data_IF_563821548093
#
_entry.id   IF_563821548093
#
_cell.length_a   1.000
_cell.length_b   1.000
_cell.length_c   1.000
_cell.angle_alpha   90.00
_cell.angle_beta   90.00
_cell.angle_gamma   90.00
#
_symmetry.space_group_name_H-M   'P 1'
#
loop_
_entity.id
_entity.type
_entity.pdbx_description
1 polymer ?
#
# COMPACT_ATOMS: atom_id res chain seq x y z
N UNK A 1 -15.80 -18.73 2.50
CA UNK A 1 -16.45 -17.68 1.76
C UNK A 1 -15.73 -17.21 0.56
N UNK A 2 -16.28 -16.39 -0.35
CA UNK A 2 -15.10 -15.57 -0.88
C UNK A 2 -14.81 -14.22 -0.67
N UNK A 3 -13.47 -14.09 -0.74
CA UNK A 3 -12.79 -12.87 -0.57
C UNK A 3 -13.58 -11.51 -1.05
N UNK A 4 -14.01 -10.82 -0.28
CA UNK A 4 -14.36 -9.56 -0.83
C UNK A 4 -13.29 -7.89 -0.34
N UNK A 5 -13.77 -7.42 -1.69
CA UNK A 5 -12.30 -6.13 -1.54
C UNK A 5 -13.58 -4.96 -1.68
N UNK A 6 -13.28 -3.94 -0.54
CA UNK A 6 -13.91 -2.60 -0.25
C UNK A 6 -12.07 -1.82 -0.73
N UNK A 7 -12.83 -0.85 -1.19
CA UNK A 7 -12.30 0.85 -0.73
C UNK A 7 -12.37 1.30 0.11
N UNK A 8 -11.33 1.64 0.81
CA UNK A 8 -11.25 2.30 2.08
C UNK A 8 -12.19 3.75 2.36
N UNK A 9 -13.10 3.81 3.11
CA UNK A 9 -14.24 4.57 3.11
C UNK A 9 -13.69 5.65 4.48
N UNK A 10 -14.61 6.36 5.29
CA UNK A 10 -14.55 7.04 6.21
C UNK A 10 -15.03 6.25 7.34
N UNK A 11 -16.32 4.81 6.99
CA UNK A 11 -16.99 4.43 7.69
C UNK A 11 -15.97 2.97 7.74
N UNK A 12 -15.07 2.97 7.57
CA UNK A 12 -14.00 1.67 7.41
C UNK A 12 -12.70 1.69 7.88
N UNK A 13 -12.61 3.41 8.43
CA UNK A 13 -11.04 3.79 8.85
C UNK A 13 -10.87 2.98 10.59
N UNK A 14 -11.79 2.43 11.25
CA UNK A 14 -11.88 1.84 12.52
C UNK A 14 -11.29 0.34 12.13
N UNK A 15 -12.00 -0.14 11.27
CA UNK A 15 -11.74 -1.06 10.62
C UNK A 15 -10.17 -1.52 10.45
N UNK A 16 -10.00 -0.32 9.62
CA UNK A 16 -8.93 -0.48 8.92
C UNK A 16 -7.92 -0.53 10.53
N UNK A 17 -8.21 0.72 11.43
CA UNK A 17 -7.25 0.74 12.21
C UNK A 17 -7.38 -0.47 13.55
N UNK A 18 -8.36 -1.02 13.60
CA UNK A 18 -8.25 -2.54 14.52
C UNK A 18 -7.74 -3.45 13.76
N UNK A 19 -7.83 -3.80 12.53
CA UNK A 19 -7.07 -4.55 11.86
C UNK A 19 -5.57 -4.04 11.56
N UNK A 20 -4.75 -3.28 11.23
CA UNK A 20 -3.75 -2.89 11.69
C UNK A 20 -2.84 -3.00 12.86
N UNK A 21 -3.42 -2.54 14.35
CA UNK A 21 -3.53 -3.24 15.30
C UNK A 21 -3.03 -4.22 15.82
N UNK A 22 -4.29 -5.40 14.83
CA UNK A 22 -4.19 -6.67 15.49
C UNK A 22 -3.30 -7.76 14.58
N UNK A 23 -2.81 -7.11 13.73
CA UNK A 23 -1.41 -7.96 12.99
C UNK A 23 -0.49 -7.90 13.59
N UNK A 24 0.38 -9.53 13.95
CA UNK A 24 1.23 -10.11 14.40
C UNK A 24 2.68 -8.89 13.51
N UNK A 25 3.07 -8.35 14.60
CA UNK A 25 4.85 -7.82 13.48
C UNK A 25 5.95 -7.95 14.24
N UNK A 26 5.40 -9.19 15.01
CA UNK A 26 6.89 -9.73 15.76
C UNK A 26 8.33 -9.48 15.09
N UNK A 27 8.07 -10.03 13.61
CA UNK A 27 9.22 -9.96 12.81
C UNK A 27 10.02 -8.64 12.35
N UNK A 28 9.02 -7.82 12.27
CA UNK A 28 8.90 -6.44 12.17
C UNK A 28 8.92 -5.46 13.13
N UNK A 29 9.05 -5.08 14.53
CA UNK A 29 8.44 -4.55 15.52
C UNK A 29 7.79 -3.45 15.26
N UNK A 30 9.22 -2.49 14.68
CA UNK A 30 8.90 -0.89 14.35
C UNK A 30 8.05 -0.95 13.02
N UNK A 31 7.12 -2.09 12.97
CA UNK A 31 6.10 -1.25 11.84
C UNK A 31 5.10 -1.45 12.77
N UNK A 32 4.84 -2.18 13.48
CA UNK A 32 3.54 -1.83 14.51
C UNK A 32 2.92 -0.26 14.91
N UNK A 33 3.53 0.49 14.36
CA UNK A 33 3.31 1.54 15.03
C UNK A 33 3.04 2.63 13.84
N UNK A 34 3.85 1.91 12.05
CA UNK A 34 3.46 2.55 11.62
C UNK A 34 1.81 3.28 10.60
N UNK A 35 1.07 2.52 11.32
CA UNK A 35 -0.35 2.26 10.46
C UNK A 35 -0.48 3.15 8.90
N UNK A 36 0.58 2.70 8.00
CA UNK A 36 0.86 3.70 6.74
C UNK A 36 1.21 4.65 6.73
N UNK A 37 1.46 5.51 7.75
CA UNK A 37 1.76 7.12 7.81
C UNK A 37 3.10 7.24 6.96
N UNK A 38 3.68 6.42 6.80
CA UNK A 38 5.61 6.83 6.51
C UNK A 38 5.11 7.22 4.94
N UNK A 39 4.64 6.67 4.41
CA UNK A 39 4.83 7.21 2.76
C UNK A 39 4.07 8.81 2.71
N UNK A 40 3.20 9.07 3.44
CA UNK A 40 2.25 10.17 3.50
C UNK A 40 3.21 11.88 4.06
N UNK A 41 3.93 11.37 4.95
CA UNK A 41 4.75 12.38 5.46
C UNK A 41 6.35 12.40 4.91
N UNK A 42 6.23 14.16 4.37
CA UNK A 42 7.73 14.20 4.16
C UNK A 42 8.43 14.71 5.55
N UNK A 43 8.73 14.19 6.36
CA UNK A 43 9.83 14.43 7.57
C UNK A 43 10.98 13.88 7.35
N UNK A 44 11.88 14.56 8.21
CA UNK A 44 13.54 13.61 8.23
C UNK A 44 13.12 12.27 8.96
N UNK A 45 13.98 11.22 8.54
CA UNK A 45 14.02 10.00 9.47
C UNK A 45 13.80 10.25 11.18
N UNK A 46 14.34 11.24 11.96
CA UNK A 46 14.30 10.84 13.58
C UNK A 46 12.82 11.41 13.87
N UNK A 47 12.44 12.26 13.01
CA UNK A 47 11.17 12.74 13.25
C UNK A 47 10.06 11.58 13.05
N UNK A 48 10.41 11.07 12.15
CA UNK A 48 9.64 9.75 11.90
C UNK A 48 9.68 8.47 13.00
N UNK A 49 11.45 8.63 13.44
CA UNK A 49 11.51 7.50 14.25
C UNK A 49 10.69 7.52 15.71
N UNK A 50 10.43 9.14 16.29
CA UNK A 50 10.19 9.52 17.12
C UNK A 50 9.03 9.76 17.41
N UNK A 51 7.97 8.90 16.28
CA UNK A 51 6.29 8.91 16.32
C UNK A 51 5.86 7.86 17.19
N UNK A 52 4.49 8.16 17.61
CA UNK A 52 4.31 7.24 18.43
C UNK A 52 2.84 6.14 17.78
N UNK A 53 2.64 5.09 17.98
CA UNK A 53 1.89 4.18 17.75
C UNK A 53 0.59 5.09 17.66
N UNK A 54 0.05 5.63 18.67
CA UNK A 54 -1.58 6.18 18.61
C UNK A 54 -0.73 7.72 18.25
N UNK A 55 -0.09 8.16 17.97
CA UNK A 55 -0.09 9.58 17.31
C UNK A 55 -0.42 8.75 15.39
N UNK A 56 0.30 8.06 14.94
CA UNK A 56 0.04 7.50 13.69
C UNK A 56 -1.58 6.96 13.32
N UNK A 57 -1.75 6.38 14.67
CA UNK A 57 -3.29 5.69 14.32
C UNK A 57 -3.89 6.86 14.34
N UNK A 58 -4.21 8.07 14.95
CA UNK A 58 -4.85 8.96 14.63
C UNK A 58 -5.22 9.53 13.80
N UNK A 59 -3.98 10.32 13.65
CA UNK A 59 -3.72 10.91 12.18
C UNK A 59 -3.78 10.09 10.77
N UNK A 60 -4.05 8.41 10.86
CA UNK A 60 -4.19 7.46 9.48
C UNK A 60 -5.81 7.72 9.60
N UNK A 61 -6.51 7.15 10.89
CA UNK A 61 -8.39 7.50 11.03
C UNK A 61 -8.24 9.03 10.47
N UNK A 62 -7.90 10.10 11.00
CA UNK A 62 -8.40 11.35 10.61
C UNK A 62 -7.85 11.52 8.68
N UNK A 63 -7.17 11.03 8.34
CA UNK A 63 -6.57 11.12 7.16
C UNK A 63 -7.58 10.05 6.15
N UNK A 64 -8.14 9.08 6.71
CA UNK A 64 -9.36 8.54 6.25
C UNK A 64 -10.08 9.50 5.80
N UNK A 65 -10.87 9.59 6.51
CA UNK A 65 -12.34 10.67 7.45
C UNK A 65 -11.81 11.66 6.69
N UNK A 66 -11.05 12.13 6.10
CA UNK A 66 -10.90 13.52 5.20
C UNK A 66 -10.60 13.35 3.73
N UNK A 67 -10.43 11.83 3.27
CA UNK A 67 -10.10 11.43 2.15
C UNK A 67 -8.72 11.31 1.77
N UNK A 68 -7.64 12.03 2.85
CA UNK A 68 -6.44 12.32 2.03
C UNK A 68 -5.60 10.70 2.16
N UNK A 69 -6.41 9.76 3.00
CA UNK A 69 -5.28 8.24 2.66
C UNK A 69 -6.25 7.76 1.92
N UNK A 70 -6.05 6.73 1.27
CA UNK A 70 -7.09 5.36 0.36
C UNK A 70 -6.19 4.70 0.27
N UNK A 71 -7.50 3.66 0.11
CA UNK A 71 -6.95 2.04 -0.60
C UNK A 71 -8.01 1.09 -0.42
N UNK A 72 -7.60 -0.36 0.16
CA UNK A 72 -8.75 -1.10 -0.36
C UNK A 72 -8.33 -2.43 1.07
N UNK A 73 -9.45 -2.80 1.71
CA UNK A 73 -9.80 -3.73 2.53
C UNK A 73 -10.09 -5.32 2.31
N UNK A 74 -9.59 -6.05 2.30
CA UNK A 74 -10.06 -7.69 2.46
C UNK A 74 -10.50 -8.23 3.32
N UNK A 75 -11.59 -8.60 3.22
CA UNK A 75 -12.75 -9.55 4.05
C UNK A 75 -12.64 -10.56 4.06
N UNK A 76 -12.90 -11.64 4.88
CA UNK A 76 -13.26 -12.74 4.94
C UNK A 76 -14.26 -13.01 6.20
N UNK A 77 -15.00 -13.63 5.55
CA UNK A 77 -16.10 -14.05 6.70
C UNK A 77 -16.42 -13.05 7.38
N UNK A 78 -16.15 -11.56 7.21
CA UNK A 78 -16.49 -10.59 7.91
C UNK A 78 -15.74 -10.27 8.61
N UNK A 79 -14.67 -10.25 8.82
CA UNK A 79 -13.55 -10.37 9.35
C UNK A 79 -12.51 -9.09 8.22
N UNK A 80 -11.98 -8.72 8.95
CA UNK A 80 -10.60 -7.37 7.88
C UNK A 80 -9.23 -8.61 7.94
N UNK A 81 -8.66 -9.11 6.52
CA UNK A 81 -7.81 -9.87 6.46
C UNK A 81 -6.66 -9.54 5.28
N UNK A 82 -7.04 -8.14 4.91
CA UNK A 82 -5.21 -7.52 3.89
C UNK A 82 -5.98 -6.04 3.66
N UNK A 83 -5.02 -4.98 3.74
CA UNK A 83 -4.76 -3.99 3.50
C UNK A 83 -4.03 -3.69 2.25
N UNK A 84 -4.29 -2.93 1.17
CA UNK A 84 -3.64 -2.50 0.50
C UNK A 84 -3.62 -0.78 0.20
N UNK A 85 -2.01 -0.02 0.57
CA UNK A 85 -2.66 1.19 0.23
C UNK A 85 -2.12 1.69 -0.88
N UNK A 86 -2.93 2.60 -1.27
CA UNK A 86 -3.22 2.73 -2.98
C UNK A 86 -3.48 4.45 -2.71
N UNK A 87 -3.25 5.10 -3.74
CA UNK A 87 -3.13 6.18 -3.78
C UNK A 87 -3.01 7.17 -4.98
N UNK A 88 -3.26 8.22 -5.54
CA UNK A 88 -2.36 9.06 -6.45
C UNK A 88 -0.96 9.14 -5.97
N UNK A 89 -0.18 9.07 -6.58
CA UNK A 89 1.60 8.49 -7.34
C UNK A 89 1.96 10.23 -6.07
N UNK A 90 1.28 11.42 -6.07
CA UNK A 90 1.91 12.31 -5.38
C UNK A 90 0.92 12.27 -4.51
N UNK A 91 0.63 11.90 -3.71
CA UNK A 91 0.37 11.93 -2.45
C UNK A 91 1.15 11.27 -1.45
N UNK A 92 1.84 10.42 -2.12
CA UNK A 92 2.79 9.89 -0.73
C UNK A 92 4.27 10.79 -0.98
N UNK A 93 4.20 11.23 -0.42
CA UNK A 93 5.45 12.73 -0.56
C UNK A 93 6.24 11.96 0.25
N UNK A 94 6.49 11.28 0.75
CA UNK A 94 7.90 10.56 1.04
C UNK A 94 8.97 10.41 -0.28
N UNK A 95 8.17 9.70 -1.19
CA UNK A 95 8.86 9.29 -2.09
C UNK A 95 8.56 9.71 -3.25
N UNK A 96 7.66 11.04 -3.71
CA UNK A 96 7.06 11.48 -4.54
C UNK A 96 7.99 11.60 -5.75
N UNK A 97 8.95 12.99 -4.84
CA UNK A 97 10.35 13.61 -5.47
C UNK A 97 10.91 12.40 -6.58
N UNK A 98 11.16 10.81 -6.18
CA UNK A 98 11.65 10.18 -7.23
C UNK A 98 10.99 9.65 -8.01
N UNK A 99 9.24 9.41 -7.82
CA UNK A 99 8.60 9.16 -8.54
C UNK A 99 8.15 10.36 -9.93
N UNK A 100 8.78 11.22 -9.88
CA UNK A 100 8.15 12.48 -10.62
C UNK A 100 8.45 11.82 -11.41
N UNK A 101 9.86 11.80 -11.75
CA UNK A 101 10.26 11.68 -12.86
C UNK A 101 9.87 10.97 -14.06
N UNK A 102 8.93 9.71 -13.90
CA UNK A 102 8.56 8.42 -14.42
C UNK A 102 6.91 9.33 -14.41
N UNK A 103 6.57 9.97 -13.62
CA UNK A 103 4.68 9.83 -13.64
C UNK A 103 4.83 11.58 -15.01
N UNK A 104 5.56 12.78 -15.28
CA UNK A 104 5.36 13.56 -15.73
C UNK A 104 4.21 14.14 -15.29
N UNK A 105 3.41 14.78 -16.25
CA UNK A 105 2.29 14.95 -16.54
C UNK A 105 0.40 14.55 -16.28
N UNK A 106 1.23 12.93 -16.35
CA UNK A 106 0.07 11.90 -16.10
C UNK A 106 -0.50 11.87 -14.92
N UNK A 107 -1.65 11.88 -14.80
CA UNK A 107 -2.83 11.32 -13.76
C UNK A 107 -2.25 9.42 -13.19
N UNK A 108 -1.14 9.24 -12.22
CA UNK A 108 -0.54 7.70 -12.05
C UNK A 108 -0.71 7.66 -10.77
N UNK A 109 -1.95 6.20 -10.61
CA UNK A 109 -1.90 5.88 -9.32
C UNK A 109 -0.68 5.04 -8.88
N UNK A 110 -0.49 5.01 -7.06
CA UNK A 110 0.63 4.08 -6.85
C UNK A 110 -0.11 3.02 -5.77
N UNK A 111 0.32 1.59 -5.71
CA UNK A 111 0.18 0.60 -4.69
C UNK A 111 1.69 0.67 -3.76
N UNK A 112 2.23 0.82 -2.47
CA UNK A 112 3.02 0.44 -2.06
C UNK A 112 2.88 0.27 -0.60
N UNK A 113 1.91 -0.27 0.33
CA UNK A 113 2.24 -1.21 1.11
C UNK A 113 0.64 -2.56 1.47
N UNK A 114 1.30 -3.13 1.24
CA UNK A 114 0.56 -4.53 1.52
C UNK A 114 0.62 -5.35 2.89
N UNK A 115 -0.42 -5.25 3.91
CA UNK A 115 -0.66 -6.25 5.29
C UNK A 115 -1.24 -7.03 4.73
N UNK A 116 -0.91 -8.61 5.30
CA UNK A 116 -1.82 -9.47 4.48
C UNK A 116 -1.57 -10.69 6.30
N UNK A 117 -3.22 -10.88 6.59
CA UNK A 117 -3.34 -11.28 7.55
C UNK A 117 -2.21 -13.16 8.05
N UNK A 118 -1.22 -13.22 8.91
CA UNK A 118 -0.30 -14.27 8.60
C UNK A 118 -1.32 -15.59 8.07
N UNK A 119 -2.22 -16.09 8.32
CA UNK A 119 -3.71 -16.91 8.12
C UNK A 119 -3.89 -17.25 6.48
N UNK A 120 -3.57 -15.85 6.23
CA UNK A 120 -3.88 -15.37 4.75
C UNK A 120 -2.98 -15.59 4.15
N UNK A 121 -1.90 -15.59 4.11
CA UNK A 121 -0.93 -14.91 3.72
C UNK A 121 -0.56 -16.51 2.20
N UNK A 122 -0.25 -16.27 1.24
CA UNK A 122 -0.15 -17.33 -0.28
C UNK A 122 -1.48 -17.94 -0.57
N UNK A 123 -2.30 -17.17 0.05
CA UNK A 123 -3.42 -17.28 -0.57
C UNK A 123 -4.13 -16.45 -1.75
N UNK A 124 -3.33 -15.64 -2.33
CA UNK A 124 -3.73 -15.01 -3.82
C UNK A 124 -4.14 -13.66 -3.13
N UNK A 125 -4.42 -13.22 -1.41
CA UNK A 125 -5.07 -11.74 -1.27
C UNK A 125 -4.64 -10.71 -1.54
N UNK A 126 -3.26 -10.29 -1.65
CA UNK A 126 -2.26 -9.51 -2.25
C UNK A 126 -2.31 -9.30 -3.62
N UNK A 127 -2.52 -10.41 -4.46
CA UNK A 127 -2.95 -10.25 -5.87
C UNK A 127 -4.20 -9.59 -6.20
N UNK A 128 -5.31 -10.24 -5.44
CA UNK A 128 -7.01 -9.51 -5.65
C UNK A 128 -6.91 -8.44 -4.91
N UNK A 129 -6.12 -8.02 -4.10
CA UNK A 129 -6.02 -6.07 -3.73
C UNK A 129 -5.49 -5.63 -4.88
N UNK A 130 -4.66 -5.99 -5.63
CA UNK A 130 -3.90 -5.10 -6.74
C UNK A 130 -4.43 -5.30 -7.63
N UNK A 131 -5.42 -6.25 -8.38
CA UNK A 131 -6.26 -6.48 -9.32
C UNK A 131 -7.15 -5.52 -8.84
N UNK A 132 -7.80 -5.39 -7.79
CA UNK A 132 -8.68 -4.69 -7.88
C UNK A 132 -8.52 -2.84 -7.43
N UNK A 133 -7.29 -2.98 -7.05
CA UNK A 133 -6.58 -1.05 -7.48
C UNK A 133 -6.85 -0.84 -9.01
N UNK A 134 -6.08 -1.55 -9.88
CA UNK A 134 -5.88 -1.35 -11.31
C UNK A 134 -7.21 -1.40 -12.12
N UNK A 135 -9.00 -1.97 -11.62
CA UNK A 135 -9.41 -1.98 -11.99
C UNK A 135 -10.51 -0.68 -11.60
N UNK A 136 -10.07 -0.33 -10.65
CA UNK A 136 -10.80 1.14 -9.96
C UNK A 136 -10.11 1.91 -10.03
N UNK A 137 -8.32 2.15 -10.64
CA UNK A 137 -7.66 3.50 -11.20
C UNK A 137 -8.38 3.52 -12.54
N UNK A 138 -8.85 2.81 -13.25
CA UNK A 138 -8.59 2.56 -14.59
C UNK A 138 -9.94 3.21 -14.69
N UNK A 139 -11.61 2.83 -14.12
CA UNK A 139 -12.44 3.24 -13.88
C UNK A 139 -12.02 4.79 -13.47
N UNK A 140 -11.66 5.16 -12.20
CA UNK A 140 -11.36 6.13 -12.18
C UNK A 140 -10.60 7.44 -13.38
N UNK A 141 -10.36 6.72 -14.81
CA UNK A 141 -9.78 7.78 -15.59
C UNK A 141 -8.34 7.84 -15.31
N UNK A 142 -7.38 7.04 -14.32
CA UNK A 142 -6.11 7.68 -14.26
C UNK A 142 -5.09 6.64 -15.63
N UNK A 143 -4.20 7.48 -16.14
CA UNK A 143 -3.31 6.80 -17.34
C UNK A 143 -2.57 5.86 -17.03
N UNK A 144 -2.24 5.76 -15.50
CA UNK A 144 -0.55 4.48 -15.50
C UNK A 144 -1.23 4.65 -14.13
N UNK A 145 -0.44 3.04 -13.53
CA UNK A 145 -0.01 2.92 -12.32
C UNK A 145 1.52 2.51 -12.22
N UNK A 146 1.69 3.08 -10.83
CA UNK A 146 3.54 3.01 -10.54
C UNK A 146 3.87 2.17 -9.53
N UNK A 147 4.80 1.66 -9.30
CA UNK A 147 5.01 0.26 -8.10
C UNK A 147 6.48 -0.15 -7.73
N UNK A 148 6.26 0.19 -6.66
CA UNK A 148 7.94 0.29 -5.74
C UNK A 148 8.32 -1.42 -5.31
N UNK A 149 7.79 -2.70 -6.12
CA UNK A 149 8.63 -3.91 -5.01
C UNK A 149 10.08 -3.93 -4.55
N UNK A 150 10.12 -4.21 -3.56
CA UNK A 150 11.63 -4.37 -3.05
C UNK A 150 12.08 -6.06 -2.80
N UNK A 151 12.76 -6.18 -3.52
CA UNK A 151 13.56 -7.69 -3.72
C UNK A 151 14.38 -7.80 -2.28
N UNK A 152 13.70 -8.69 -1.45
CA UNK A 152 14.93 -9.21 -0.39
C UNK A 152 14.56 -10.65 0.13
N UNK A 153 15.94 -11.43 0.29
CA UNK A 153 15.86 -12.42 0.27
C UNK A 153 15.79 -13.12 2.19
N UNK A 154 15.77 -11.98 3.16
CA UNK A 154 16.08 -11.94 4.19
C UNK A 154 14.94 -12.48 5.19
N UNK A 155 13.69 -11.62 4.80
CA UNK A 155 12.38 -11.76 5.34
C UNK A 155 11.46 -11.45 4.36
N UNK A 156 9.90 -12.70 4.34
CA UNK A 156 8.98 -12.40 3.22
C UNK A 156 8.37 -10.86 4.06
N UNK A 157 8.31 -10.32 5.24
CA UNK A 157 7.49 -9.05 5.70
C UNK A 157 8.61 -8.12 5.12
N UNK A 158 9.70 -7.96 4.61
CA UNK A 158 10.37 -7.10 3.91
C UNK A 158 10.10 -6.98 2.51
N UNK A 159 8.97 -7.88 1.79
CA UNK A 159 8.23 -7.61 0.79
C UNK A 159 7.11 -7.05 0.90
N UNK A 160 6.39 -6.21 2.30
CA UNK A 160 5.32 -5.23 2.04
C UNK A 160 5.17 -4.39 1.03
N UNK A 161 5.79 -3.80 0.18
CA UNK A 161 5.59 -3.59 -0.97
C UNK A 161 4.92 -4.14 -2.46
N UNK A 162 4.83 -5.45 -1.99
CA UNK A 162 4.32 -6.52 -3.04
C UNK A 162 5.85 -7.34 -3.90
N UNK A 163 5.52 -8.31 -4.34
CA UNK A 163 6.56 -9.16 -5.12
C UNK A 163 6.92 -8.61 -6.89
N UNK A 164 7.69 -8.82 -7.17
CA UNK A 164 7.73 -8.34 -8.43
C UNK A 164 7.01 -9.31 -9.23
N UNK A 165 7.14 -10.41 -8.97
CA UNK A 165 6.19 -11.30 -10.22
C UNK A 165 4.61 -10.79 -9.57
N UNK A 166 4.28 -10.67 -8.69
CA UNK A 166 3.37 -10.17 -8.42
C UNK A 166 2.47 -9.16 -9.16
N UNK A 167 3.33 -8.02 -9.39
CA UNK A 167 3.40 -7.13 -10.48
C UNK A 167 3.73 -7.63 -11.96
N UNK A 168 4.57 -8.18 -12.33
CA UNK A 168 4.77 -8.65 -14.00
C UNK A 168 3.42 -9.16 -14.17
N UNK A 169 2.97 -10.57 -13.44
CA UNK A 169 1.88 -11.31 -13.08
C UNK A 169 0.65 -10.48 -13.58
N UNK A 170 0.51 -8.88 -13.26
CA UNK A 170 -0.59 -8.27 -13.31
C UNK A 170 -0.74 -7.37 -14.64
N UNK A 171 0.55 -7.22 -15.52
CA UNK A 171 1.17 -6.39 -16.66
C UNK A 171 1.77 -5.59 -16.30
N UNK A 172 2.32 -5.14 -15.27
CA UNK A 172 3.51 -4.41 -15.37
C UNK A 172 4.82 -4.70 -15.79
N UNK A 173 5.62 -3.09 -16.06
CA UNK A 173 6.87 -4.03 -16.73
C UNK A 173 8.11 -3.21 -15.99
N UNK A 174 8.90 -3.55 -15.84
CA UNK A 174 10.11 -2.55 -15.49
C UNK A 174 10.66 -1.85 -16.03
N UNK A 175 10.69 -0.13 -15.51
CA UNK A 175 11.34 0.58 -16.33
C UNK A 175 12.33 1.63 -15.62
N UNK A 176 12.95 1.03 -14.47
CA UNK A 176 13.98 1.37 -13.72
C UNK A 176 14.17 0.58 -12.73
N UNK A 177 15.57 0.23 -12.03
CA UNK A 177 15.94 -0.02 -10.81
C UNK A 177 17.08 0.19 -10.32
N UNK A 178 17.30 0.18 -9.12
CA UNK A 178 18.13 0.92 -8.16
C UNK A 178 18.59 -0.50 -7.21
N UNK A 179 19.77 -1.14 -7.42
CA UNK A 179 19.67 -2.14 -6.15
C UNK A 179 18.65 -3.20 -6.35
N UNK A 180 17.95 -3.19 -4.90
CA UNK A 180 17.03 -4.21 -4.52
C UNK A 180 15.56 -4.04 -4.84
N UNK A 181 15.19 -2.40 -5.15
CA UNK A 181 14.32 -1.54 -5.73
C UNK A 181 13.84 -1.66 -6.90
N UNK A 182 12.91 -1.97 -7.76
CA UNK A 182 12.29 -2.35 -9.08
C UNK A 182 11.39 -0.97 -9.18
N UNK A 183 11.25 -0.09 -10.54
CA UNK A 183 10.17 0.49 -10.72
C UNK A 183 9.39 -0.29 -11.86
N UNK A 184 8.18 -0.55 -11.34
CA UNK A 184 7.39 -1.07 -12.12
C UNK A 184 6.24 0.30 -12.88
N UNK A 185 5.74 0.07 -13.70
CA UNK A 185 4.77 0.48 -14.70
C UNK A 185 3.94 -0.04 -14.98
N UNK A 186 2.61 0.15 -15.61
CA UNK A 186 1.34 -0.45 -16.22
C UNK A 186 0.87 0.81 -16.24
N UNK A 187 0.40 0.74 -17.96
CA UNK A 187 -0.47 1.48 -18.93
C UNK A 187 -1.68 1.19 -18.55
N UNK A 188 -2.65 2.09 -18.45
CA UNK A 188 -4.35 1.88 -18.22
C UNK A 188 -4.92 1.99 -19.61
N UNK A 189 -4.51 3.16 -20.05
CA UNK A 189 -5.06 3.73 -21.78
C UNK A 189 -4.04 3.40 -22.62
#
# INVERSE_FOLDING_TARGET
MPLEIKPLTPELAEAFAEFLGGVDFSATPHWSSCYCRAYYLDCPLEEWMARTAEQNRAESVQAIQSGNMTGYLAFESGGCVGWCSANDAKEFRRIYGDLKPFCGDKKVGCTICYVIHPDMRQKGVARALLQYAVDDFTAKGYDAMIALPFESKETPQKRYRGTLNMYLDAGYREIASEGAVHVLWLDLR
#
